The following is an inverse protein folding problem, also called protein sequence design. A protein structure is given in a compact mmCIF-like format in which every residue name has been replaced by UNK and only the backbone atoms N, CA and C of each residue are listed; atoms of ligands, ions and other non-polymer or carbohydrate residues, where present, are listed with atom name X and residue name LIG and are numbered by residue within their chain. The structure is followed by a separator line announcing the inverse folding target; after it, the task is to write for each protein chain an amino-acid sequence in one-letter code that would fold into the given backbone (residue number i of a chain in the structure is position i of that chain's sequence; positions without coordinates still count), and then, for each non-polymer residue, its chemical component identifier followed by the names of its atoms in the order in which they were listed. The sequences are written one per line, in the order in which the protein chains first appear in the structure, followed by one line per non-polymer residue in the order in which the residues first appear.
data_IF_332848616018
#
_entry.id   IF_332848616018
#
_cell.length_a   1.000
_cell.length_b   1.000
_cell.length_c   1.000
_cell.angle_alpha   90.00
_cell.angle_beta   90.00
_cell.angle_gamma   90.00
#
_symmetry.space_group_name_H-M   'P 1'
#
loop_
_entity.id
_entity.type
_entity.pdbx_description
1 polymer ?
#
# COMPACT_ATOMS: atom_id res chain seq x y z
N UNK A 1 9.55 -2.64 -32.28
CA UNK A 1 7.91 -1.63 -31.85
C UNK A 1 8.58 -0.99 -30.45
N UNK A 2 8.56 -0.19 -30.39
CA UNK A 2 8.75 0.72 -29.11
C UNK A 2 7.04 0.76 -28.59
N UNK A 3 6.40 0.32 -27.79
CA UNK A 3 4.90 0.19 -27.53
C UNK A 3 4.95 1.66 -27.07
N UNK A 4 4.07 2.10 -27.26
CA UNK A 4 3.66 3.64 -27.02
C UNK A 4 3.23 3.25 -25.75
N UNK A 5 3.70 4.16 -24.86
CA UNK A 5 2.95 4.44 -23.35
C UNK A 5 1.79 5.07 -23.34
N UNK A 6 0.60 4.72 -22.53
CA UNK A 6 -0.43 5.23 -22.32
C UNK A 6 -0.19 6.69 -22.23
N UNK A 7 -0.33 7.88 -22.95
CA UNK A 7 -0.32 8.98 -23.15
C UNK A 7 -1.82 9.89 -23.43
N UNK A 8 -2.83 9.14 -22.56
CA UNK A 8 -4.69 9.63 -22.27
C UNK A 8 -4.12 11.51 -21.78
N UNK A 9 -4.95 12.17 -22.59
CA UNK A 9 -4.97 13.52 -22.18
C UNK A 9 -5.53 13.28 -20.75
N UNK A 10 -6.36 12.84 -20.26
CA UNK A 10 -6.66 12.33 -18.81
C UNK A 10 -5.72 12.12 -17.68
N UNK A 11 -4.51 11.56 -18.43
CA UNK A 11 -3.69 11.25 -17.08
C UNK A 11 -2.53 12.43 -16.85
N UNK A 12 -2.74 13.39 -18.09
CA UNK A 12 -1.72 14.23 -18.04
C UNK A 12 -1.98 15.64 -16.98
N UNK A 13 -2.82 14.91 -16.50
CA UNK A 13 -3.53 16.05 -15.20
C UNK A 13 -3.05 15.50 -13.94
N UNK A 14 -2.33 14.52 -13.85
CA UNK A 14 -2.39 13.22 -13.19
C UNK A 14 -0.28 13.77 -12.37
N UNK A 15 0.05 14.56 -11.11
CA UNK A 15 1.32 14.87 -11.47
C UNK A 15 2.03 13.85 -11.11
N UNK A 16 1.64 12.83 -10.08
CA UNK A 16 2.79 11.64 -10.02
C UNK A 16 1.81 10.48 -10.13
N UNK A 17 1.94 9.13 -10.54
CA UNK A 17 1.55 7.45 -10.40
C UNK A 17 2.35 7.00 -9.74
N UNK A 18 2.09 6.60 -8.32
CA UNK A 18 2.93 5.61 -7.93
C UNK A 18 2.09 4.66 -7.43
N UNK A 19 2.99 3.39 -7.75
CA UNK A 19 2.70 1.81 -8.25
C UNK A 19 3.03 1.45 -6.85
N UNK A 20 2.08 0.52 -5.95
CA UNK A 20 2.27 -0.13 -4.32
C UNK A 20 1.99 -1.57 -5.49
N UNK A 21 3.49 -2.23 -4.88
CA UNK A 21 3.33 -3.43 -5.41
C UNK A 21 3.91 -4.58 -4.24
N UNK A 22 3.72 -5.86 -4.32
CA UNK A 22 4.07 -6.92 -3.61
C UNK A 22 5.01 -8.24 -4.84
N UNK A 23 5.89 -8.62 -3.98
CA UNK A 23 6.27 -10.18 -4.40
C UNK A 23 5.25 -11.16 -4.25
N UNK A 24 4.27 -11.01 -3.28
CA UNK A 24 3.03 -12.10 -2.84
C UNK A 24 2.17 -11.80 -2.41
N UNK A 25 0.81 -12.79 -1.95
CA UNK A 25 -0.26 -12.05 -1.48
C UNK A 25 -0.02 -12.17 0.29
N UNK A 26 -1.20 -11.04 0.60
CA UNK A 26 -1.03 -11.44 1.73
C UNK A 26 0.06 -10.92 2.92
N UNK A 27 0.32 -9.45 2.31
CA UNK A 27 1.70 -8.82 3.40
C UNK A 27 1.05 -7.77 3.54
N UNK A 28 -0.54 -7.39 3.16
CA UNK A 28 -0.88 -6.20 3.58
C UNK A 28 -1.16 -4.83 2.47
N UNK A 29 -0.59 -5.19 1.07
CA UNK A 29 -0.74 -4.33 0.22
C UNK A 29 -1.50 -3.36 -0.24
N UNK A 30 -2.92 -4.02 0.01
CA UNK A 30 -4.00 -2.49 -0.29
C UNK A 30 -4.19 -1.93 0.69
N UNK A 31 -4.01 -2.39 2.25
CA UNK A 31 -4.27 -2.18 3.35
C UNK A 31 -3.08 -0.30 3.49
N UNK A 32 -1.70 -1.02 2.98
CA UNK A 32 -1.00 -0.16 2.92
C UNK A 32 -0.98 1.14 1.88
N UNK A 33 -1.82 0.66 0.72
CA UNK A 33 -2.24 1.54 -0.29
C UNK A 33 -3.14 2.60 0.32
N UNK A 34 -4.00 2.04 0.41
CA UNK A 34 -5.29 3.20 1.43
C UNK A 34 -4.27 4.30 2.25
N UNK A 35 -4.11 3.33 3.22
CA UNK A 35 -3.69 4.56 4.02
C UNK A 35 -2.46 5.33 3.67
N UNK A 36 -1.68 5.24 2.91
CA UNK A 36 -0.77 5.81 2.32
C UNK A 36 -1.43 6.86 1.37
N UNK A 37 -2.62 6.53 0.86
CA UNK A 37 -3.15 7.65 -0.15
C UNK A 37 -3.99 8.24 1.04
N UNK A 38 -4.81 8.15 2.10
CA UNK A 38 -5.17 9.22 2.52
C UNK A 38 -4.43 9.78 3.64
N UNK A 39 -3.31 9.56 4.03
CA UNK A 39 -2.17 10.07 4.62
C UNK A 39 -1.77 11.27 4.03
N UNK A 40 -1.23 11.34 2.24
CA UNK A 40 -1.25 12.30 1.28
C UNK A 40 -2.37 12.93 1.35
N UNK A 41 -3.61 12.18 1.25
CA UNK A 41 -5.09 13.46 0.56
C UNK A 41 -5.29 14.56 1.58
N UNK A 42 -4.39 14.55 3.00
CA UNK A 42 -4.27 15.68 4.09
C UNK A 42 -4.15 17.19 3.50
N UNK A 43 -3.17 16.78 2.31
CA UNK A 43 -2.30 18.07 2.21
C UNK A 43 -2.53 17.70 0.40
N UNK A 44 -2.83 16.81 -0.20
CA UNK A 44 -3.03 17.09 -1.94
C UNK A 44 -4.05 16.26 -2.22
N UNK A 45 -4.76 16.21 -3.59
CA UNK A 45 -5.69 16.04 -4.50
C UNK A 45 -5.31 14.76 -4.92
N UNK A 46 -5.51 13.82 -4.56
CA UNK A 46 -5.38 11.97 -4.51
C UNK A 46 -6.40 11.16 -4.55
N UNK A 47 -6.14 10.22 -5.94
CA UNK A 47 -6.80 9.19 -6.55
C UNK A 47 -6.13 7.81 -5.79
N UNK A 48 -7.03 6.94 -5.92
CA UNK A 48 -6.76 5.48 -5.73
C UNK A 48 -6.73 4.24 -6.90
N UNK A 49 -6.79 3.98 -7.32
CA UNK A 49 -6.99 2.88 -8.17
C UNK A 49 -6.63 1.85 -8.06
N UNK A 50 -7.86 0.23 -7.42
CA UNK A 50 -7.37 -0.62 -7.55
C UNK A 50 -7.42 -1.56 -8.91
N UNK A 51 -6.13 -2.40 -9.19
CA UNK A 51 -5.62 -3.56 -10.14
C UNK A 51 -6.01 -4.43 -9.83
N UNK A 52 -6.25 -5.22 -8.84
CA UNK A 52 -6.17 -6.34 -8.35
C UNK A 52 -7.92 -6.94 -8.64
N UNK A 53 -7.46 -7.60 -9.60
CA UNK A 53 -8.97 -8.22 -10.65
C UNK A 53 -9.26 -9.51 -9.44
N UNK A 54 -8.31 -9.92 -9.32
CA UNK A 54 -8.60 -11.72 -8.69
C UNK A 54 -9.32 -11.22 -7.31
N UNK A 55 -9.07 -10.69 -6.65
CA UNK A 55 -9.42 -10.32 -5.20
C UNK A 55 -9.28 -8.37 -5.22
N UNK A 56 -9.99 -8.02 -5.72
CA UNK A 56 -10.58 -6.20 -5.47
C UNK A 56 -11.03 -6.32 -3.80
N UNK A 57 -10.16 -5.57 -3.15
CA UNK A 57 -10.18 -5.08 -1.74
C UNK A 57 -10.60 -3.68 -1.80
N UNK A 58 -10.50 -3.01 -2.54
CA UNK A 58 -11.06 -1.79 -2.04
C UNK A 58 -12.54 -1.37 -1.45
N UNK A 59 -13.49 -1.74 -2.16
CA UNK A 59 -14.83 -2.12 -2.08
C UNK A 59 -14.64 -2.03 -0.36
N UNK A 60 -14.74 -3.50 0.19
CA UNK A 60 -14.48 -3.33 1.55
C UNK A 60 -13.73 -2.94 2.15
N UNK A 61 -12.66 -2.48 1.83
CA UNK A 61 -11.09 -1.45 2.80
C UNK A 61 -12.04 -0.26 2.91
N UNK A 62 -12.63 0.56 1.86
CA UNK A 62 -13.36 1.52 2.19
C UNK A 62 -15.05 1.91 2.39
N UNK A 63 -15.17 0.65 2.79
CA UNK A 63 -16.83 0.42 3.17
C UNK A 63 -17.88 1.12 2.20
N UNK A 64 -17.80 0.70 0.91
CA UNK A 64 -18.53 1.42 -0.09
C UNK A 64 -18.61 0.61 -1.13
N UNK A 65 -19.87 -0.22 -1.52
CA UNK A 65 -20.06 -0.96 -2.79
C UNK A 65 -20.50 -0.50 -3.90
N UNK A 66 -21.02 0.96 -4.07
CA UNK A 66 -21.58 1.83 -4.99
C UNK A 66 -21.16 1.66 -6.06
N UNK A 67 -21.77 1.33 -7.41
CA UNK A 67 -21.34 0.98 -8.76
C UNK A 67 -20.72 2.43 -9.35
N UNK A 68 -19.63 3.39 -10.08
CA UNK A 68 -19.10 4.71 -10.28
C UNK A 68 -20.45 4.89 -11.49
N UNK A 69 -20.85 6.19 -11.29
CA UNK A 69 -21.62 7.04 -11.95
C UNK A 69 -21.43 6.96 -13.37
N UNK A 70 -22.19 6.69 -14.43
CA UNK A 70 -21.34 6.64 -16.15
C UNK A 70 -22.26 8.21 -16.36
N UNK A 71 -20.97 9.06 -17.53
CA UNK A 71 -21.82 10.48 -17.74
C UNK A 71 -22.21 9.91 -19.53
N UNK A 72 -22.48 10.63 -19.90
CA UNK A 72 -22.37 11.57 -21.52
C UNK A 72 -20.75 10.68 -22.06
N UNK A 73 -20.82 9.91 -23.05
CA UNK A 73 -19.33 9.55 -23.71
C UNK A 73 -18.69 8.09 -22.86
N UNK A 74 -19.46 7.40 -21.73
CA UNK A 74 -18.90 6.59 -21.09
C UNK A 74 -17.59 6.85 -20.46
N UNK A 75 -18.09 7.57 -19.76
CA UNK A 75 -17.35 8.59 -18.68
C UNK A 75 -17.30 8.04 -17.42
N UNK A 76 -16.73 7.03 -16.59
CA UNK A 76 -17.07 6.77 -15.03
C UNK A 76 -16.27 8.04 -14.17
N UNK A 77 -17.17 8.12 -13.24
CA UNK A 77 -17.23 9.28 -12.38
C UNK A 77 -16.34 8.50 -11.39
N UNK A 78 -15.07 8.51 -10.72
CA UNK A 78 -14.76 7.85 -9.91
C UNK A 78 -15.75 8.29 -8.53
N UNK A 79 -15.59 7.09 -7.36
CA UNK A 79 -16.39 7.21 -6.44
C UNK A 79 -15.48 8.17 -5.53
N UNK A 80 -15.95 9.27 -5.00
CA UNK A 80 -15.26 9.79 -3.40
C UNK A 80 -15.77 9.71 -2.04
N UNK A 81 -15.13 9.70 -1.46
CA UNK A 81 -14.79 9.47 -0.14
C UNK A 81 -13.73 9.48 0.55
N UNK A 82 -14.09 9.96 1.92
CA UNK A 82 -12.34 11.12 2.61
C UNK A 82 -11.70 11.61 2.25
N UNK A 83 -12.49 12.53 0.89
CA UNK A 83 -11.37 13.45 0.29
C UNK A 83 -10.69 12.48 -1.42
N UNK A 84 -11.21 11.17 -1.41
CA UNK A 84 -10.11 10.70 -2.02
C UNK A 84 -10.47 10.46 -3.05
N UNK A 85 -10.33 9.73 -4.56
CA UNK A 85 -10.65 9.57 -5.55
C UNK A 85 -10.81 8.06 -5.68
N UNK A 86 -11.70 7.25 -5.89
CA UNK A 86 -11.28 5.30 -6.14
C UNK A 86 -12.22 5.43 -7.24
N UNK A 87 -11.13 4.07 -7.89
CA UNK A 87 -11.92 3.17 -8.50
C UNK A 87 -11.10 1.30 -8.90
N UNK A 88 -11.84 0.76 -8.59
CA UNK A 88 -11.35 -0.23 -8.52
C UNK A 88 -12.39 -1.56 -9.22
N UNK A 89 -12.22 -2.09 -9.68
CA UNK A 89 -12.45 -3.37 -10.46
C UNK A 89 -14.18 -4.32 -9.68
N UNK A 90 -14.09 -4.33 -8.03
CA UNK A 90 -14.32 -4.59 -7.42
C UNK A 90 -15.65 -3.54 -7.56
N UNK A 91 -16.00 -2.81 -8.05
CA UNK A 91 -16.98 -1.60 -8.25
C UNK A 91 -18.09 -2.07 -9.37
N UNK A 92 -17.19 -2.81 -10.68
CA UNK A 92 -17.59 -2.66 -11.62
C UNK A 92 -18.84 -4.55 -11.53
N UNK A 93 -18.11 -5.20 -10.59
CA UNK A 93 -18.84 -6.67 -10.21
C UNK A 93 -19.71 -6.81 -9.40
N UNK A 94 -21.16 -6.02 -9.53
CA UNK A 94 -21.97 -6.03 -8.64
C UNK A 94 -22.89 -7.29 -8.46
N UNK A 95 -22.46 -8.51 -9.18
CA UNK A 95 -23.21 -9.44 -8.72
C UNK A 95 -22.08 -10.71 -7.97
N UNK A 96 -21.05 -10.48 -7.90
CA UNK A 96 -20.43 -11.37 -7.29
C UNK A 96 -20.06 -12.65 -8.39
N UNK A 97 -20.51 -12.64 -9.10
CA UNK A 97 -20.30 -13.68 -10.60
C UNK A 97 -18.67 -13.96 -10.31
N UNK A 98 -18.46 -14.91 -10.48
CA UNK A 98 -16.82 -15.03 -10.94
C UNK A 98 -16.94 -15.01 -12.60
N UNK A 99 -16.11 -13.82 -12.78
CA UNK A 99 -15.99 -13.29 -14.12
C UNK A 99 -14.12 -14.17 -14.55
N UNK A 100 -14.29 -15.12 -15.24
CA UNK A 100 -13.29 -16.11 -15.65
C UNK A 100 -12.06 -14.55 -16.74
N UNK A 101 -11.41 -13.85 -16.00
CA UNK A 101 -10.59 -12.70 -16.64
C UNK A 101 -9.36 -13.46 -17.20
N UNK A 102 -9.30 -13.34 -18.50
CA UNK A 102 -8.49 -13.39 -19.48
C UNK A 102 -6.89 -12.39 -19.51
N UNK A 103 -6.10 -12.57 -19.51
CA UNK A 103 -5.26 -11.42 -19.89
C UNK A 103 -5.73 -10.32 -21.49
N UNK A 104 -5.98 -10.73 -22.32
CA UNK A 104 -5.93 -9.73 -22.82
C UNK A 104 -7.36 -9.10 -22.98
N UNK A 105 -8.06 -9.39 -21.66
CA UNK A 105 -9.57 -8.59 -21.51
C UNK A 105 -9.18 -7.87 -19.88
N UNK A 106 -8.05 -7.82 -19.13
CA UNK A 106 -7.38 -7.64 -18.24
C UNK A 106 -6.93 -6.18 -18.94
N UNK A 107 -6.12 -6.48 -19.51
CA UNK A 107 -5.46 -5.64 -20.24
C UNK A 107 -6.50 -4.07 -21.14
N UNK A 108 -7.03 -4.93 -21.63
CA UNK A 108 -8.51 -4.08 -22.09
C UNK A 108 -8.74 -3.25 -20.62
N UNK A 109 -9.30 -3.84 -19.90
CA UNK A 109 -10.74 -2.84 -18.92
C UNK A 109 -9.51 -1.97 -18.22
N UNK A 110 -8.12 -2.30 -17.71
CA UNK A 110 -6.95 -1.38 -17.53
C UNK A 110 -6.96 -0.27 -18.13
N UNK A 111 -7.04 -0.46 -19.32
CA UNK A 111 -6.65 0.98 -20.27
C UNK A 111 -8.11 1.53 -20.18
N UNK A 112 -9.37 0.96 -19.89
CA UNK A 112 -10.17 2.07 -19.45
C UNK A 112 -10.25 2.43 -18.63
N UNK A 113 -9.36 1.95 -17.05
CA UNK A 113 -9.46 2.64 -16.55
C UNK A 113 -8.32 4.13 -16.12
N UNK A 114 -7.69 4.38 -17.54
CA UNK A 114 -7.04 5.07 -17.98
C UNK A 114 -7.84 6.33 -18.27
N UNK A 115 -8.40 5.68 -19.41
CA UNK A 115 -8.91 6.60 -21.02
C UNK A 115 -10.30 6.80 -20.54
N UNK A 116 -10.90 6.34 -19.34
CA UNK A 116 -12.43 6.62 -19.21
C UNK A 116 -13.32 6.68 -18.14
N UNK A 117 -11.87 6.86 -17.12
CA UNK A 117 -12.23 8.02 -15.35
C UNK A 117 -11.89 8.55 -15.66
N UNK A 118 -12.73 9.86 -14.91
CA UNK A 118 -12.78 11.05 -14.62
C UNK A 118 -12.11 11.64 -13.04
N UNK A 119 -10.73 11.28 -13.57
CA UNK A 119 -9.45 11.55 -12.20
C UNK A 119 -9.60 13.13 -12.14
N UNK A 120 -9.49 13.91 -13.30
CA UNK A 120 -9.65 15.36 -13.23
C UNK A 120 -8.28 15.67 -12.79
N UNK A 121 -8.00 16.57 -11.97
CA UNK A 121 -6.62 17.23 -11.99
C UNK A 121 -6.12 16.17 -10.56
N UNK A 122 -5.15 15.72 -10.41
CA UNK A 122 -4.43 15.04 -8.97
C UNK A 122 -2.95 15.07 -8.93
N UNK A 123 -2.50 15.43 -7.19
CA UNK A 123 -1.34 15.66 -7.32
C UNK A 123 -0.44 14.04 -7.46
N UNK A 124 -1.40 13.26 -6.73
CA UNK A 124 -0.94 11.17 -6.68
C UNK A 124 -2.24 11.10 -7.28
N UNK A 125 -1.67 10.02 -7.88
CA UNK A 125 -2.56 8.78 -8.24
C UNK A 125 -1.64 7.00 -7.44
N UNK A 126 -2.19 6.93 -6.68
CA UNK A 126 -1.62 5.58 -6.18
C UNK A 126 -2.31 4.55 -7.06
N UNK A 127 -1.47 3.58 -7.58
CA UNK A 127 -1.71 2.25 -8.21
C UNK A 127 -1.83 1.31 -7.04
N UNK A 128 -2.93 0.18 -6.53
CA UNK A 128 -2.75 -0.85 -5.86
C UNK A 128 -2.15 -2.06 -7.04
N UNK A 129 -1.67 -2.70 -7.21
CA UNK A 129 -1.27 -3.47 -8.40
C UNK A 129 -1.89 -5.27 -7.89
N UNK A 130 -1.95 -6.13 -8.38
CA UNK A 130 -1.92 -7.54 -8.61
C UNK A 130 -0.90 -7.61 -7.57
N UNK A 131 -1.01 -9.16 -7.00
CA UNK A 131 0.31 -9.83 -5.97
C UNK A 131 0.73 -10.56 -7.04
N UNK A 132 2.05 -10.34 -6.69
CA UNK A 132 3.39 -11.43 -7.39
C UNK A 132 4.46 -10.24 -8.12
N UNK A 133 5.09 -10.59 -8.99
CA UNK A 133 5.87 -10.20 -9.75
C UNK A 133 5.53 -10.84 -11.40
N UNK A 134 4.27 -10.99 -11.67
CA UNK A 134 4.04 -12.15 -12.81
C UNK A 134 3.75 -10.96 -14.12
N UNK A 135 3.41 -11.58 -15.36
CA UNK A 135 3.29 -11.11 -16.60
C UNK A 135 1.91 -10.01 -16.44
N UNK A 136 1.10 -10.33 -15.58
CA UNK A 136 0.32 -9.12 -15.55
C UNK A 136 0.68 -8.09 -14.60
N UNK A 137 1.32 -8.05 -14.04
CA UNK A 137 2.01 -6.78 -13.35
C UNK A 137 2.88 -5.87 -14.12
N UNK A 138 3.51 -6.83 -15.01
CA UNK A 138 4.57 -6.01 -16.23
C UNK A 138 3.88 -5.86 -17.11
N UNK A 139 2.89 -6.46 -17.58
CA UNK A 139 2.05 -5.80 -18.47
C UNK A 139 1.42 -3.90 -17.98
N UNK A 140 1.21 -4.45 -17.03
CA UNK A 140 0.17 -3.42 -16.12
C UNK A 140 1.38 -1.85 -15.97
N UNK A 141 2.36 -2.51 -15.90
CA UNK A 141 3.38 -1.29 -15.52
C UNK A 141 4.15 -1.06 -16.55
N UNK A 142 4.20 -1.41 -17.87
CA UNK A 142 4.93 -1.20 -19.30
C UNK A 142 4.22 -0.08 -19.67
N UNK A 143 3.10 0.07 -19.40
CA UNK A 143 1.79 0.89 -20.81
C UNK A 143 1.94 2.14 -19.53
N UNK A 144 2.34 2.11 -18.25
CA UNK A 144 1.79 3.34 -17.23
C UNK A 144 3.36 4.27 -17.29
N UNK A 145 3.30 5.78 -17.36
CA UNK A 145 4.19 6.33 -17.09
C UNK A 145 4.43 6.44 -15.69
N UNK A 146 4.94 5.84 -15.13
CA UNK A 146 5.07 5.86 -12.96
C UNK A 146 6.41 6.43 -12.87
N UNK A 147 5.44 7.10 -12.64
CA UNK A 147 6.80 8.22 -11.31
C UNK A 147 7.83 7.53 -10.07
N UNK A 148 7.24 6.33 -10.01
CA UNK A 148 8.09 5.51 -8.78
C UNK A 148 6.95 4.37 -8.30
N UNK A 149 7.67 3.53 -7.90
CA UNK A 149 7.10 2.28 -7.42
C UNK A 149 7.81 2.32 -5.74
N UNK A 150 6.74 1.61 -4.70
CA UNK A 150 6.59 1.20 -3.86
C UNK A 150 6.56 0.02 -3.45
N UNK A 151 7.46 -1.11 -2.86
CA UNK A 151 7.34 -2.09 -2.70
C UNK A 151 7.02 -2.90 -1.06
N UNK A 152 5.71 -3.36 -1.17
CA UNK A 152 5.64 -3.66 0.42
C UNK A 152 5.84 -4.99 0.10
N UNK A 153 6.32 -5.39 1.71
CA UNK A 153 7.33 -6.82 2.21
C UNK A 153 6.91 -7.08 3.69
N UNK A 154 6.85 -8.45 4.34
CA UNK A 154 6.91 -8.68 5.44
C UNK A 154 8.55 -9.09 6.04
N UNK A 155 8.58 -8.84 7.00
CA UNK A 155 10.03 -10.24 7.57
C UNK A 155 9.96 -11.35 8.07
N UNK A 156 9.54 -11.78 6.95
CA UNK A 156 9.63 -13.74 6.54
C UNK A 156 10.79 -13.60 5.67
N UNK A 157 11.68 -14.61 5.66
CA UNK A 157 12.88 -15.47 5.07
C UNK A 157 12.62 -15.12 3.35
N UNK A 158 11.65 -15.77 3.14
CA UNK A 158 11.46 -15.73 1.96
C UNK A 158 10.95 -13.87 0.92
N UNK A 159 10.68 -12.94 2.00
CA UNK A 159 10.31 -11.97 1.38
C UNK A 159 11.75 -11.18 1.04
N UNK A 160 13.05 -11.50 0.96
CA UNK A 160 14.02 -10.54 0.30
C UNK A 160 14.11 -11.27 -1.00
N UNK A 161 13.64 -12.21 -1.16
CA UNK A 161 13.32 -12.69 -3.00
C UNK A 161 12.11 -11.76 -3.51
N UNK A 162 10.96 -11.81 -2.68
CA UNK A 162 10.05 -10.55 -3.37
C UNK A 162 10.51 -9.34 -3.50
N UNK A 163 11.37 -8.54 -2.41
CA UNK A 163 11.70 -7.10 -2.99
C UNK A 163 12.25 -7.44 -3.90
N UNK A 164 13.46 -8.52 -4.38
CA UNK A 164 14.42 -8.31 -5.30
C UNK A 164 13.77 -8.75 -6.75
N UNK A 165 12.27 -9.85 -6.98
CA UNK A 165 12.03 -9.84 -8.32
C UNK A 165 11.24 -8.73 -8.46
N UNK A 166 10.47 -7.78 -7.79
CA UNK A 166 9.79 -6.44 -7.37
C UNK A 166 10.76 -5.52 -8.12
N UNK A 167 11.51 -5.31 -7.74
CA UNK A 167 12.70 -4.39 -8.28
C UNK A 167 12.86 -4.32 -9.44
N UNK A 168 13.75 -5.98 -9.92
CA UNK A 168 13.96 -6.46 -11.43
C UNK A 168 12.92 -5.78 -11.90
N UNK A 169 11.25 -6.18 -11.80
CA UNK A 169 10.44 -6.20 -12.74
C UNK A 169 10.37 -5.17 -13.04
N UNK A 170 10.41 -3.81 -11.99
CA UNK A 170 10.43 -1.86 -12.63
C UNK A 170 11.66 -1.63 -13.16
N UNK A 171 12.86 -2.40 -12.76
CA UNK A 171 13.71 -2.23 -13.62
C UNK A 171 13.81 -2.14 -14.83
N UNK A 172 13.08 -3.26 -15.33
CA UNK A 172 12.92 -3.66 -16.91
C UNK A 172 11.92 -3.06 -17.62
N UNK A 173 11.13 -2.03 -16.83
CA UNK A 173 9.67 -1.20 -17.59
C UNK A 173 10.44 0.48 -17.14
N UNK A 174 11.75 0.40 -16.70
CA UNK A 174 12.50 2.06 -16.36
C UNK A 174 11.64 2.51 -15.67
N UNK A 175 10.55 1.99 -14.69
CA UNK A 175 10.58 2.83 -13.28
C UNK A 175 11.06 2.56 -12.18
N UNK A 176 11.07 3.78 -11.37
CA UNK A 176 12.59 4.02 -10.25
C UNK A 176 11.60 2.78 -9.08
N UNK A 177 12.09 2.64 -8.31
CA UNK A 177 11.42 1.88 -6.87
C UNK A 177 12.18 2.87 -6.17
N UNK A 178 11.40 3.63 -5.96
CA UNK A 178 11.25 5.05 -4.58
C UNK A 178 11.57 4.64 -3.14
N UNK A 179 11.14 2.67 -2.95
CA UNK A 179 11.44 2.78 -1.72
C UNK A 179 10.60 0.77 -1.11
N UNK A 180 10.99 0.35 0.12
CA UNK A 180 10.24 -0.23 0.57
C UNK A 180 9.66 0.18 2.08
N UNK A 181 8.50 -0.60 2.10
CA UNK A 181 7.73 -0.83 3.27
C UNK A 181 7.99 -2.25 3.69
N UNK A 182 7.94 -2.45 5.20
CA UNK A 182 8.20 -3.45 6.13
C UNK A 182 6.44 -3.07 6.33
N UNK A 183 5.95 -4.00 6.52
CA UNK A 183 4.59 -4.26 6.98
C UNK A 183 4.45 -5.32 7.91
N UNK A 184 4.25 -5.50 8.65
CA UNK A 184 3.88 -6.39 9.88
C UNK A 184 5.19 -6.79 10.86
N UNK A 185 6.18 -5.83 11.36
CA UNK A 185 7.35 -5.73 11.22
C UNK A 185 7.72 -6.14 12.52
N UNK A 186 6.99 -5.84 13.48
CA UNK A 186 6.80 -6.18 15.00
C UNK A 186 5.23 -6.19 15.73
N UNK A 187 5.30 -6.96 16.69
CA UNK A 187 3.73 -6.53 17.37
C UNK A 187 4.54 -5.75 19.04
N UNK A 188 3.89 -5.14 18.94
CA UNK A 188 3.64 -4.03 20.41
C UNK A 188 2.61 -4.94 21.54
N UNK A 189 3.33 -5.36 22.57
CA UNK A 189 2.55 -5.57 23.79
C UNK A 189 2.88 -4.77 24.94
N UNK A 190 1.86 -4.21 25.46
CA UNK A 190 1.81 -2.83 26.58
C UNK A 190 0.63 -3.66 27.62
N UNK A 191 1.69 -3.39 28.74
CA UNK A 191 0.44 -3.88 29.76
C UNK A 191 0.89 -3.22 31.09
N UNK A 192 -0.13 -3.22 32.18
CA UNK A 192 0.17 -2.99 33.48
C UNK A 192 0.03 -4.07 34.87
N UNK A 193 0.73 -4.70 35.42
CA UNK A 193 0.83 -5.33 36.73
C UNK A 193 -0.26 -4.75 37.55
N UNK A 194 -1.04 -5.19 38.51
CA UNK A 194 -1.48 -4.87 39.50
C UNK A 194 -0.94 -5.30 40.55
N UNK A 195 -0.83 -4.49 41.65
CA UNK A 195 -0.04 -5.88 42.63
C UNK A 195 1.68 -5.48 42.58
N UNK A 196 1.80 -4.59 41.67
CA UNK A 196 3.42 -4.76 40.79
C UNK A 196 4.80 -4.65 42.13
N UNK A 197 5.65 -5.74 42.42
CA UNK A 197 6.53 -5.55 43.63
C UNK A 197 7.88 -6.09 42.13
N UNK A 198 8.83 -5.24 42.96
CA UNK A 198 10.34 -4.91 42.31
C UNK A 198 10.90 -5.65 41.65
N UNK A 199 10.55 -6.88 42.03
CA UNK A 199 11.37 -8.26 41.69
C UNK A 199 10.52 -9.19 40.13
N UNK A 200 9.68 -8.67 39.24
CA UNK A 200 8.90 -9.26 38.42
C UNK A 200 9.35 -9.26 37.31
N UNK A 201 9.60 -10.45 36.71
CA UNK A 201 10.16 -10.73 35.33
C UNK A 201 9.53 -11.23 34.63
N UNK A 202 9.21 -10.95 33.35
CA UNK A 202 8.08 -11.24 32.37
C UNK A 202 8.91 -11.95 31.42
N UNK A 203 9.00 -13.31 31.06
CA UNK A 203 8.88 -14.33 30.01
C UNK A 203 7.63 -14.55 29.60
N UNK A 204 8.02 -14.58 28.06
CA UNK A 204 6.71 -14.96 27.06
C UNK A 204 7.54 -16.20 26.13
N UNK A 205 7.18 -17.32 26.07
CA UNK A 205 7.13 -18.35 25.75
C UNK A 205 7.70 -18.10 23.79
N UNK A 206 8.51 -18.53 23.50
CA UNK A 206 9.07 -17.94 22.03
C UNK A 206 9.71 -17.01 22.07
N UNK A 207 10.17 -16.08 23.07
CA UNK A 207 10.46 -14.66 22.87
C UNK A 207 11.87 -14.76 23.75
N UNK A 208 13.07 -14.43 23.23
CA UNK A 208 14.28 -14.74 23.99
C UNK A 208 14.46 -12.96 25.09
N UNK A 209 13.41 -12.09 24.40
CA UNK A 209 13.91 -10.52 25.40
C UNK A 209 13.07 -10.86 26.38
N UNK A 210 13.88 -10.32 27.41
CA UNK A 210 12.81 -9.91 28.68
C UNK A 210 12.48 -8.75 28.95
N UNK A 211 10.95 -8.51 29.03
CA UNK A 211 10.39 -7.41 29.40
C UNK A 211 10.28 -6.71 30.41
N UNK A 212 11.39 -5.61 30.56
CA UNK A 212 11.39 -4.89 31.72
C UNK A 212 9.85 -4.18 31.94
N UNK A 213 10.22 -4.22 33.49
CA UNK A 213 8.19 -3.57 33.90
C UNK A 213 8.77 -2.37 35.03
N UNK A 214 8.12 -1.57 34.55
CA UNK A 214 8.20 -0.10 34.85
C UNK A 214 8.15 -0.10 36.77
N UNK A 215 8.44 1.00 37.56
CA UNK A 215 8.30 1.04 38.75
C UNK A 215 6.78 1.07 38.92
N UNK A 216 6.13 1.87 38.54
CA UNK A 216 4.29 1.89 38.31
C UNK A 216 3.71 0.59 37.48
N UNK A 217 3.98 -0.38 37.70
CA UNK A 217 4.03 -1.98 37.16
C UNK A 217 3.76 -1.81 35.01
N UNK A 218 3.42 -0.53 34.92
CA UNK A 218 3.87 -0.76 33.40
C UNK A 218 4.78 -1.44 32.74
N UNK A 219 4.47 -2.08 31.40
CA UNK A 219 5.64 -2.37 30.72
C UNK A 219 5.38 -2.18 29.64
N UNK A 220 6.28 -2.10 28.18
CA UNK A 220 6.29 -2.23 26.91
C UNK A 220 7.29 -3.08 26.29
N UNK A 221 6.81 -4.10 25.20
CA UNK A 221 8.00 -4.39 24.57
C UNK A 221 7.29 -4.49 23.15
N UNK A 222 8.28 -4.36 21.71
CA UNK A 222 8.30 -4.79 20.81
C UNK A 222 8.72 -5.90 20.29
N UNK A 223 7.52 -7.00 19.83
CA UNK A 223 7.84 -8.39 19.74
C UNK A 223 8.09 -9.04 18.22
N UNK A 224 9.25 -9.10 17.74
CA UNK A 224 9.44 -9.85 15.86
C UNK A 224 8.80 -11.14 16.29
N UNK A 225 7.46 -11.13 15.43
CA UNK A 225 6.61 -11.88 15.42
C UNK A 225 7.17 -12.98 14.31
N UNK A 226 7.83 -12.45 13.06
CA UNK A 226 8.66 -13.24 12.08
C UNK A 226 10.34 -12.85 12.08
N UNK A 227 10.82 -14.47 12.04
CA UNK A 227 12.02 -14.20 12.57
C UNK A 227 13.07 -14.17 11.19
N UNK A 228 12.50 -13.93 10.22
CA UNK A 228 13.73 -13.63 8.87
C UNK A 228 13.93 -12.40 8.43
N UNK A 229 15.45 -12.51 7.54
CA UNK A 229 16.23 -11.45 7.21
C UNK A 229 14.72 -10.31 7.34
N UNK A 230 15.60 -8.42 7.69
CA UNK A 230 14.20 -7.52 8.20
C UNK A 230 14.62 -6.77 6.25
N UNK A 231 13.70 -6.36 6.13
CA UNK A 231 13.77 -5.16 4.95
C UNK A 231 14.63 -4.69 4.81
N UNK A 232 15.27 -3.82 6.25
CA UNK A 232 16.66 -3.02 5.97
C UNK A 232 17.58 -3.83 5.54
N UNK A 233 17.76 -5.37 5.68
CA UNK A 233 19.14 -5.44 5.02
C UNK A 233 18.67 -5.46 3.33
N UNK A 234 17.56 -5.80 2.82
CA UNK A 234 17.29 -5.81 1.52
C UNK A 234 17.82 -4.45 0.78
N UNK A 235 16.97 -3.61 1.46
CA UNK A 235 17.25 -2.00 1.15
C UNK A 235 18.68 -1.75 0.77
N UNK A 236 19.47 -1.74 1.82
CA UNK A 236 20.69 -1.95 1.63
C UNK A 236 21.56 -2.40 0.60
N UNK A 237 21.25 -3.77 0.05
CA UNK A 237 21.61 -4.89 -0.89
C UNK A 237 21.10 -4.10 -1.83
N UNK A 238 19.81 -3.38 -2.21
CA UNK A 238 19.45 -2.68 -3.27
C UNK A 238 19.43 -1.92 -3.64
N UNK A 239 20.42 -0.85 -2.63
CA UNK A 239 20.41 0.48 -2.62
C UNK A 239 18.93 1.04 -3.08
N UNK A 240 18.25 0.73 -2.19
CA UNK A 240 16.79 1.53 -2.60
C UNK A 240 16.35 1.66 -0.93
N UNK A 241 15.44 2.55 -0.92
CA UNK A 241 15.28 3.26 0.96
C UNK A 241 14.15 2.83 1.17
N UNK A 242 14.32 2.79 2.43
CA UNK A 242 13.71 2.19 3.56
C UNK A 242 12.36 2.86 4.19
N UNK A 243 11.34 3.22 3.22
CA UNK A 243 10.35 4.37 3.80
C UNK A 243 9.86 4.00 5.30
N UNK A 244 9.52 2.96 5.95
CA UNK A 244 9.04 2.41 7.40
C UNK A 244 9.10 1.00 7.51
N UNK A 245 8.59 0.96 8.61
CA UNK A 245 8.00 -0.39 9.42
C UNK A 245 6.92 0.06 10.17
N UNK A 246 5.76 -0.99 9.78
CA UNK A 246 4.36 -0.96 9.99
C UNK A 246 4.36 -2.03 10.95
N UNK A 247 3.80 -1.41 12.57
CA UNK A 247 3.28 -3.04 13.52
C UNK A 247 2.44 -3.45 13.05
N UNK A 248 2.46 -4.91 12.95
CA UNK A 248 1.12 -6.03 13.00
C UNK A 248 0.31 -5.13 14.53
N UNK A 249 -0.77 -4.56 13.88
CA UNK A 249 -1.73 -3.75 14.90
C UNK A 249 -3.09 -4.28 14.70
N UNK A 250 -3.99 -5.45 15.83
CA UNK A 250 -4.99 -5.35 15.51
C UNK A 250 -6.16 -4.52 15.24
N UNK A 251 -6.25 -2.92 15.58
CA UNK A 251 -6.87 -1.63 15.57
C UNK A 251 -6.65 -1.90 13.82
N UNK A 252 -5.88 -2.22 13.17
CA UNK A 252 -5.71 -1.33 11.70
C UNK A 252 -6.50 -2.58 11.06
N UNK A 253 -6.06 -3.84 11.36
CA UNK A 253 -7.26 -4.63 10.98
C UNK A 253 -8.67 -4.63 10.91
N UNK A 254 -9.07 -4.20 12.63
CA UNK A 254 -10.35 -3.57 12.87
C UNK A 254 -10.78 -2.78 11.51
N UNK A 255 -10.12 -2.06 12.00
CA UNK A 255 -10.60 -0.39 10.93
C UNK A 255 -10.35 -0.60 9.27
N UNK A 256 -9.96 -1.34 8.77
CA UNK A 256 -9.88 -2.29 7.76
C UNK A 256 -11.15 -2.81 7.58
N UNK A 257 -11.60 -3.76 8.13
CA UNK A 257 -12.45 -4.72 8.26
C UNK A 257 -13.96 -3.15 8.26
N UNK A 258 -13.58 -2.17 9.28
CA UNK A 258 -15.12 -1.29 8.85
C UNK A 258 -14.90 -0.02 8.02
N UNK A 259 -13.44 -0.29 6.79
CA UNK A 259 -14.13 0.43 5.93
C UNK A 259 -13.68 1.63 5.92
N UNK A 260 -12.55 1.73 7.15
CA UNK A 260 -12.14 3.32 7.31
C UNK A 260 -10.49 2.82 7.20
N UNK A 261 -9.68 4.27 6.64
CA UNK A 261 -8.75 3.74 6.58
C UNK A 261 -8.26 4.49 8.08
N UNK A 262 -7.16 3.96 8.63
CA UNK A 262 -6.30 4.23 10.30
C UNK A 262 -5.83 5.15 10.02
N UNK A 263 -5.60 6.33 9.23
CA UNK A 263 -5.20 7.68 9.33
C UNK A 263 -6.28 8.60 9.34
N UNK A 264 -7.11 8.54 9.47
CA UNK A 264 -8.08 9.46 9.82
C UNK A 264 -8.58 8.92 11.34
N UNK A 265 -8.50 8.15 12.15
CA UNK A 265 -8.85 8.28 13.48
C UNK A 265 -7.68 9.20 14.22
N UNK A 266 -8.70 10.30 15.15
CA UNK A 266 -8.73 11.40 16.13
C UNK A 266 -7.33 10.96 17.07
N UNK A 267 -7.57 9.75 17.18
CA UNK A 267 -5.92 9.24 17.83
C UNK A 267 -5.14 9.24 17.40
N UNK A 268 -4.26 10.00 17.98
CA UNK A 268 -2.00 10.02 17.17
C UNK A 268 -1.62 8.85 17.85
N UNK A 269 -1.88 7.10 17.25
CA UNK A 269 -1.89 6.14 17.79
C UNK A 269 -0.29 6.37 16.91
N UNK A 270 0.36 5.04 17.01
CA UNK A 270 2.12 4.98 16.76
C UNK A 270 1.44 4.54 14.77
N UNK A 271 0.64 3.99 14.57
CA UNK A 271 0.62 3.70 12.84
C UNK A 271 0.31 4.84 12.56
N UNK A 272 -0.61 5.86 12.91
CA UNK A 272 -0.97 7.04 12.15
C UNK A 272 0.51 8.06 11.83
N UNK A 273 1.46 7.89 13.10
CA UNK A 273 2.93 8.52 12.83
C UNK A 273 3.57 8.08 11.82
N UNK A 274 3.33 6.36 11.33
CA UNK A 274 4.50 5.71 10.77
C UNK A 274 4.07 6.26 9.43
N UNK A 275 2.36 6.06 9.17
CA UNK A 275 2.20 7.01 7.51
C UNK A 275 2.37 7.87 6.93
N UNK A 276 2.36 8.71 8.22
CA UNK A 276 2.81 10.15 7.78
C UNK A 276 4.44 10.43 7.79
N UNK A 277 4.97 9.46 8.34
CA UNK A 277 6.50 9.75 8.10
C UNK A 277 7.23 9.03 6.70
N UNK A 278 6.30 7.96 6.33
CA UNK A 278 6.04 7.33 5.48
C UNK A 278 5.87 8.38 3.56
N UNK A 279 4.80 9.03 3.94
CA UNK A 279 4.31 10.10 3.00
C UNK A 279 5.60 10.93 2.54
N UNK A 280 5.81 11.76 3.91
CA UNK A 280 6.85 12.60 3.91
C UNK A 280 7.93 12.53 3.41
N UNK A 281 8.81 10.77 3.41
CA UNK A 281 9.62 10.51 2.58
C UNK A 281 9.33 10.50 1.13
N UNK A 282 8.17 9.57 0.88
CA UNK A 282 7.46 9.70 -0.23
C UNK A 282 7.63 11.49 -1.46
N UNK A 283 6.90 12.12 -1.04
CA UNK A 283 6.88 13.64 -1.07
C UNK A 283 8.62 14.06 -1.27
N UNK A 284 9.26 13.90 0.36
CA UNK A 284 11.01 14.58 -0.19
C UNK A 284 11.41 13.52 -1.50
N UNK A 285 11.40 12.52 -2.27
CA UNK A 285 12.12 11.55 -3.07
C UNK A 285 11.58 12.15 -4.36
N UNK A 286 10.11 12.29 -4.88
CA UNK A 286 9.27 12.56 -5.80
C UNK A 286 9.79 14.48 -5.72
N UNK A 287 9.80 14.98 -5.18
CA UNK A 287 10.15 16.76 -5.58
C UNK A 287 11.68 16.49 -5.57
N UNK A 288 12.54 15.58 -5.60
CA UNK A 288 13.97 15.41 -6.34
C UNK A 288 13.85 15.01 -7.04
N UNK A 289 13.16 14.07 -7.42
CA UNK A 289 13.21 13.26 -8.96
C UNK A 289 12.63 14.94 -10.41
N UNK A 290 11.64 15.59 -9.63
CA UNK A 290 11.37 16.57 -10.59
C UNK A 290 12.02 17.62 -10.89
N UNK A 291 13.05 17.86 -9.86
CA UNK A 291 14.37 18.94 -9.96
C UNK A 291 15.65 18.52 -11.07
N UNK A 292 15.53 17.47 -11.32
CA UNK A 292 16.42 16.84 -12.12
C UNK A 292 16.04 16.67 -13.40
#
# INVERSE_FOLDING_TARGET
LKEEKLSTDRIKNIKNIIAVASGKGGVGKSTVAINLAAELSKSHKVGLLDLDIYGPSLPTLIGEDRMPKVRDNNLLIPIEKFGIKFMSFGFLNSNNDPAIWRGPMVSKLTHQFFDNVDWGELDYLILDLPPGTGDIQLTLVQKIALTGAVIVTTPQDLAHKDVQKGSDMFNKVNAPVIGVIENMSFFNIKGKLNGYRDDIEISIDGIKEKIEVSKDGSFSSSIKIFQGKSASQESKRLNIPLLGHIPLDPNLSLLSDLGKPCVFEESQNQITKVFSEISKKIIKINSKQIAL
#
